data_IF_038856937786
#
_entry.id   IF_038856937786
#
_cell.length_a   1.000
_cell.length_b   1.000
_cell.length_c   1.000
_cell.angle_alpha   90.00
_cell.angle_beta   90.00
_cell.angle_gamma   90.00
#
_symmetry.space_group_name_H-M   'P 1'
#
loop_
_entity.id
_entity.type
_entity.pdbx_description
1 polymer ?
#
# COMPACT_ATOMS: atom_id res chain seq x y z
N UNK A 1 28.47 -57.20 12.26
CA UNK A 1 27.09 -56.35 11.90
C UNK A 1 27.51 -54.91 11.46
N UNK A 2 27.77 -54.76 10.03
CA UNK A 2 27.73 -53.47 8.99
C UNK A 2 27.27 -52.41 9.65
N UNK A 3 28.26 -51.50 9.92
CA UNK A 3 27.73 -50.04 10.67
C UNK A 3 27.01 -49.09 9.96
N UNK A 4 25.88 -48.75 10.08
CA UNK A 4 25.17 -47.65 9.11
C UNK A 4 25.75 -46.34 8.92
N UNK A 5 26.83 -45.69 8.93
CA UNK A 5 27.56 -44.63 8.52
C UNK A 5 28.24 -44.40 7.76
N UNK A 6 27.95 -45.72 6.82
CA UNK A 6 28.37 -45.34 5.15
C UNK A 6 27.84 -44.41 4.33
N UNK A 7 26.43 -44.41 4.62
CA UNK A 7 25.02 -43.37 3.93
C UNK A 7 24.64 -41.84 4.82
N UNK A 8 25.85 -41.64 5.78
CA UNK A 8 25.58 -39.92 5.59
C UNK A 8 26.37 -39.16 4.52
N UNK A 9 24.72 -39.12 3.60
CA UNK A 9 24.78 -38.29 2.32
C UNK A 9 25.79 -37.02 2.63
N UNK A 10 26.74 -36.71 2.16
CA UNK A 10 27.76 -35.68 1.95
C UNK A 10 26.60 -34.74 1.78
N UNK A 11 26.22 -33.65 2.68
CA UNK A 11 25.64 -32.24 3.01
C UNK A 11 26.69 -32.03 2.86
N UNK A 12 27.68 -31.26 1.85
CA UNK A 12 28.20 -29.85 1.43
C UNK A 12 27.41 -29.09 1.06
N UNK A 13 27.21 -28.16 2.31
CA UNK A 13 26.56 -27.18 2.21
C UNK A 13 26.91 -26.42 1.04
N UNK A 14 26.55 -25.88 0.22
CA UNK A 14 27.15 -25.07 -1.48
C UNK A 14 26.67 -23.42 -0.81
N UNK A 15 27.12 -23.49 1.15
CA UNK A 15 27.01 -22.01 0.94
C UNK A 15 28.25 -21.83 1.74
N UNK A 16 29.18 -20.56 1.63
CA UNK A 16 30.23 -20.55 2.20
C UNK A 16 30.34 -20.43 3.82
N UNK A 17 30.80 -20.96 4.67
CA UNK A 17 31.48 -20.63 5.97
C UNK A 17 31.20 -19.06 6.50
N UNK A 18 30.41 -18.32 7.12
CA UNK A 18 30.31 -17.36 6.95
C UNK A 18 31.29 -16.21 7.87
N UNK A 19 32.58 -16.74 8.13
CA UNK A 19 33.58 -16.66 8.45
C UNK A 19 34.51 -16.79 7.53
N UNK A 20 34.30 -17.32 6.29
CA UNK A 20 35.22 -17.64 4.95
C UNK A 20 34.48 -16.05 3.83
N UNK A 21 33.28 -15.87 4.10
CA UNK A 21 32.78 -15.42 3.38
C UNK A 21 33.05 -13.48 3.78
N UNK A 22 33.58 -12.81 2.46
CA UNK A 22 34.34 -11.93 2.48
C UNK A 22 32.82 -10.54 2.75
N UNK A 23 33.52 -9.94 3.61
CA UNK A 23 32.25 -8.90 3.93
C UNK A 23 30.96 -8.90 5.31
N UNK A 24 31.44 -9.82 5.88
CA UNK A 24 30.55 -9.90 6.98
C UNK A 24 31.61 -9.87 8.41
N UNK A 25 31.28 -8.76 8.75
CA UNK A 25 32.31 -9.17 10.52
C UNK A 25 31.48 -9.87 11.20
N UNK A 26 31.99 -10.66 11.94
CA UNK A 26 30.86 -11.28 12.99
C UNK A 26 29.79 -10.13 14.16
N UNK A 27 29.29 -9.83 13.46
CA UNK A 27 28.65 -8.23 14.29
C UNK A 27 28.11 -7.14 13.16
N UNK A 28 27.09 -7.86 12.29
CA UNK A 28 26.88 -6.66 11.17
C UNK A 28 25.37 -5.65 11.66
N UNK A 29 26.47 -4.68 12.71
CA UNK A 29 25.91 -3.78 13.28
C UNK A 29 26.85 -2.50 12.22
N UNK A 30 26.01 -1.80 11.40
CA UNK A 30 25.88 -0.76 10.88
C UNK A 30 26.20 0.57 12.25
N UNK A 31 27.00 1.52 12.74
CA UNK A 31 26.89 2.08 13.61
C UNK A 31 25.57 2.34 13.76
N UNK A 32 24.51 2.35 14.91
CA UNK A 32 23.43 3.14 15.19
C UNK A 32 23.56 4.93 15.07
N UNK A 33 23.13 5.40 14.01
CA UNK A 33 23.53 6.68 13.51
C UNK A 33 22.96 6.50 11.99
N UNK A 34 23.36 5.79 11.23
CA UNK A 34 22.67 5.17 10.28
C UNK A 34 21.19 5.11 10.20
N UNK A 35 20.61 6.44 10.61
CA UNK A 35 19.52 6.85 10.61
C UNK A 35 18.98 6.28 9.22
N UNK A 36 18.09 5.44 9.12
CA UNK A 36 16.92 5.20 7.63
C UNK A 36 17.22 6.39 6.88
N UNK A 37 17.56 6.87 5.69
CA UNK A 37 17.08 7.87 4.92
C UNK A 37 15.61 8.08 5.16
N UNK A 38 15.04 9.65 5.45
CA UNK A 38 14.18 9.98 6.32
C UNK A 38 13.00 9.18 5.24
N UNK A 39 12.10 8.68 6.22
CA UNK A 39 11.49 7.44 5.27
C UNK A 39 10.35 8.61 4.82
N UNK A 40 10.65 8.46 3.13
CA UNK A 40 9.65 9.38 2.08
C UNK A 40 8.73 8.71 1.89
N UNK A 41 7.97 9.17 3.03
CA UNK A 41 6.29 8.16 3.02
C UNK A 41 5.65 8.82 1.48
N UNK A 42 5.60 7.40 0.66
CA UNK A 42 5.25 7.57 -0.49
C UNK A 42 5.42 8.29 -1.20
N UNK A 43 6.40 9.65 -1.39
CA UNK A 43 5.94 10.61 -2.56
C UNK A 43 7.72 11.02 -2.56
N UNK A 44 8.29 10.77 -3.54
CA UNK A 44 9.92 11.52 -3.27
C UNK A 44 9.21 13.06 -3.14
N UNK A 45 10.90 13.72 -3.74
CA UNK A 45 10.85 14.92 -3.06
C UNK A 45 9.77 16.11 -4.11
N UNK A 46 9.36 15.29 -5.07
CA UNK A 46 9.16 16.07 -6.44
C UNK A 46 7.78 15.17 -6.84
N UNK A 47 7.18 14.64 -5.53
CA UNK A 47 5.32 13.83 -5.92
C UNK A 47 4.89 15.05 -5.62
N UNK A 48 4.09 15.56 -6.46
CA UNK A 48 2.91 16.43 -5.97
C UNK A 48 1.63 14.89 -5.91
N UNK A 49 0.93 15.41 -5.10
CA UNK A 49 -0.50 14.48 -4.97
C UNK A 49 -1.19 14.50 -6.03
N UNK A 50 -1.89 13.66 -6.48
CA UNK A 50 -3.21 13.73 -7.46
C UNK A 50 -3.98 14.58 -7.33
N UNK A 51 -4.08 16.03 -8.26
CA UNK A 51 -5.18 16.95 -8.07
C UNK A 51 -6.32 15.99 -8.08
N UNK A 52 -7.35 15.64 -7.28
CA UNK A 52 -8.97 15.41 -7.59
C UNK A 52 -9.13 16.87 -8.58
N UNK A 53 -9.92 16.50 -9.58
CA UNK A 53 -10.99 17.38 -10.02
C UNK A 53 -12.18 17.43 -9.56
N UNK A 54 -12.87 18.81 -9.71
CA UNK A 54 -14.07 18.98 -8.79
C UNK A 54 -15.14 18.89 -10.31
N UNK A 55 -15.12 18.48 -11.59
CA UNK A 55 -16.24 18.53 -12.61
C UNK A 55 -17.11 17.77 -11.97
N UNK A 56 -16.53 16.15 -11.67
CA UNK A 56 -17.22 15.17 -11.56
C UNK A 56 -18.16 15.33 -10.75
N UNK A 57 -17.86 15.68 -9.19
CA UNK A 57 -18.19 15.82 -7.84
C UNK A 57 -19.72 17.07 -8.15
N UNK A 58 -19.39 18.09 -8.73
CA UNK A 58 -20.39 19.16 -9.15
C UNK A 58 -21.15 18.67 -9.85
N UNK A 59 -21.16 17.91 -11.03
CA UNK A 59 -22.06 17.50 -11.96
C UNK A 59 -22.80 16.21 -11.28
N UNK A 60 -22.28 15.82 -10.04
CA UNK A 60 -23.49 14.34 -9.68
C UNK A 60 -24.13 15.35 -8.17
N UNK A 61 -23.42 16.27 -8.08
CA UNK A 61 -24.19 16.71 -6.76
C UNK A 61 -25.91 17.97 -7.61
N UNK A 62 -25.60 18.38 -8.98
CA UNK A 62 -26.10 19.17 -9.40
C UNK A 62 -27.23 18.24 -10.23
N UNK A 63 -26.97 17.17 -10.52
CA UNK A 63 -27.98 16.12 -11.00
C UNK A 63 -28.85 15.86 -9.66
N UNK A 64 -28.27 15.51 -8.67
CA UNK A 64 -28.75 15.58 -7.62
C UNK A 64 -29.96 16.06 -7.18
N UNK A 65 -29.55 16.96 -7.16
CA UNK A 65 -30.55 18.15 -6.32
C UNK A 65 -31.83 18.52 -7.70
N UNK A 66 -31.16 18.42 -8.78
CA UNK A 66 -32.31 19.07 -10.12
C UNK A 66 -33.62 17.17 -9.81
N UNK A 67 -33.42 16.50 -9.45
CA UNK A 67 -33.73 15.16 -9.08
C UNK A 67 -34.98 15.12 -7.87
N UNK A 68 -34.03 16.10 -7.21
CA UNK A 68 -35.15 16.19 -5.69
C UNK A 68 -36.22 17.29 -5.89
N UNK A 69 -35.12 18.27 -7.15
CA UNK A 69 -36.28 19.52 -7.24
C UNK A 69 -37.60 19.14 -7.78
N UNK A 70 -37.75 18.05 -8.89
CA UNK A 70 -38.84 17.63 -9.64
C UNK A 70 -39.55 16.87 -8.79
N UNK A 71 -38.77 16.07 -7.96
CA UNK A 71 -39.75 14.90 -7.02
C UNK A 71 -40.58 16.26 -5.78
N UNK A 72 -40.15 17.14 -5.34
CA UNK A 72 -40.37 17.83 -4.59
C UNK A 72 -41.87 18.49 -5.16
N UNK A 73 -41.37 19.14 -6.24
CA UNK A 73 -42.38 20.21 -7.12
C UNK A 73 -43.40 19.27 -7.86
N UNK A 74 -43.57 18.02 -7.81
CA UNK A 74 -44.66 16.75 -8.16
C UNK A 74 -45.20 16.23 -7.09
N UNK A 75 -44.60 16.38 -5.80
CA UNK A 75 -45.35 15.79 -4.40
C UNK A 75 -46.14 17.31 -4.40
N UNK A 76 -45.62 18.33 -4.15
CA UNK A 76 -46.14 19.78 -3.80
C UNK A 76 -47.76 19.59 -5.07
N UNK A 77 -47.47 19.71 -5.97
CA UNK A 77 -48.35 19.39 -6.98
C UNK A 77 -49.68 19.24 -6.84
N UNK A 78 -49.00 17.61 -6.35
CA UNK A 78 -50.18 16.25 -5.92
C UNK A 78 -50.94 16.76 -5.09
N UNK A 79 -50.46 17.45 -3.91
CA UNK A 79 -51.00 17.43 -2.51
C UNK A 79 -52.05 19.13 -2.71
N UNK A 80 -51.47 19.83 -3.61
CA UNK A 80 -52.51 20.93 -3.80
C UNK A 80 -53.32 20.63 -4.75
N UNK A 81 -53.44 19.50 -5.83
CA UNK A 81 -54.96 19.24 -6.45
C UNK A 81 -55.59 18.37 -5.37
N UNK A 82 -55.22 17.51 -4.29
CA UNK A 82 -56.14 17.15 -3.52
C UNK A 82 -56.66 17.88 -2.25
N UNK A 83 -56.47 19.15 -2.56
CA UNK A 83 -57.18 20.06 -1.50
C UNK A 83 -58.11 21.13 -1.77
#
# INVERSE_FOLDING_TARGET
MPNRDSEDFAFEPQNPEPNDTAGLEAGGSVTPGDTPPAETGVGGPNHEPPQRGRALPIIVISVAVFLVLIIAVGLFSRVFDLL
#
